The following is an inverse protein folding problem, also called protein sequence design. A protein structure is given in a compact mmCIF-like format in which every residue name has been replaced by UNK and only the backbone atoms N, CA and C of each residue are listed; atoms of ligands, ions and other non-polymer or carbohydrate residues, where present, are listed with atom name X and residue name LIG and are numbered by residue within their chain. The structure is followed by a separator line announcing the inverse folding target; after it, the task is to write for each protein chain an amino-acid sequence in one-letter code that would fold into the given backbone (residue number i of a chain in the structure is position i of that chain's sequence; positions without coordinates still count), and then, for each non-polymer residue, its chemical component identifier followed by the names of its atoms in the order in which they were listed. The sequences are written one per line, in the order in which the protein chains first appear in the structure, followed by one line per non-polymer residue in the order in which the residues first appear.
data_IF_687077784382
#
_entry.id   IF_687077784382
#
_cell.length_a   1.000
_cell.length_b   1.000
_cell.length_c   1.000
_cell.angle_alpha   90.00
_cell.angle_beta   90.00
_cell.angle_gamma   90.00
#
_symmetry.space_group_name_H-M   'P 1'
#
loop_
_entity.id
_entity.type
_entity.pdbx_description
1 polymer ?
#
# COMPACT_ATOMS: atom_id res chain seq x y z
N UNK A 1 -14.80 -3.15 -4.60
CA UNK A 1 -13.26 -3.46 -3.92
C UNK A 1 -12.53 -4.17 -4.20
N UNK A 2 -11.31 -4.38 -4.67
CA UNK A 2 -10.37 -5.70 -4.86
C UNK A 2 -8.96 -4.86 -3.86
N UNK A 3 -8.62 -5.16 -3.01
CA UNK A 3 -7.35 -5.20 -2.20
C UNK A 3 -6.12 -6.17 -2.76
N UNK A 4 -5.20 -6.45 -3.42
CA UNK A 4 -4.29 -7.14 -3.80
C UNK A 4 -3.15 -6.60 -3.12
N UNK A 5 -2.66 -8.20 -2.46
CA UNK A 5 -1.47 -8.50 -1.53
C UNK A 5 -0.73 -9.58 -2.06
N UNK A 6 0.44 -8.57 -1.21
CA UNK A 6 1.57 -9.28 -1.36
C UNK A 6 1.89 -10.16 0.08
N UNK A 7 3.17 -10.85 0.18
CA UNK A 7 3.75 -11.17 1.78
C UNK A 7 4.22 -9.31 2.62
N UNK A 8 4.61 -8.56 1.27
CA UNK A 8 4.92 -7.50 2.04
C UNK A 8 4.53 -5.92 1.36
N UNK A 9 3.63 -5.88 0.85
CA UNK A 9 2.93 -5.08 -0.01
C UNK A 9 1.55 -5.10 0.12
N UNK A 10 0.49 -4.32 0.36
CA UNK A 10 -1.31 -4.20 0.12
C UNK A 10 -1.14 -2.88 -0.69
N UNK A 11 -2.33 -3.23 -2.22
CA UNK A 11 -2.68 -1.89 -2.84
C UNK A 11 -3.94 -2.20 -3.50
N UNK A 12 -4.47 -1.23 -3.95
CA UNK A 12 -6.01 -0.84 -4.20
C UNK A 12 -5.82 -0.67 -6.00
N UNK A 13 -6.48 -1.22 -6.59
CA UNK A 13 -7.09 -0.52 -7.76
C UNK A 13 -7.40 0.82 -7.77
N UNK A 14 -8.15 1.47 -6.84
CA UNK A 14 -9.03 2.83 -6.51
C UNK A 14 -8.08 4.03 -6.36
N UNK A 15 -7.15 3.69 -5.33
CA UNK A 15 -6.18 4.44 -4.87
C UNK A 15 -4.79 4.25 -4.71
N UNK A 16 -3.92 5.68 -4.51
CA UNK A 16 -2.59 5.61 -4.88
C UNK A 16 -2.52 4.92 -3.55
N UNK A 17 -2.90 4.76 -2.50
CA UNK A 17 -2.50 4.53 -1.36
C UNK A 17 -2.20 3.13 -1.15
N UNK A 18 -1.43 2.62 -0.34
CA UNK A 18 -0.76 1.36 -0.12
C UNK A 18 -0.21 1.49 1.20
N UNK A 19 -0.03 -0.19 1.56
CA UNK A 19 0.03 -1.01 2.58
C UNK A 19 1.60 -1.59 2.14
N UNK A 20 2.56 -0.97 3.50
CA UNK A 20 3.60 -2.36 3.26
C UNK A 20 4.32 -2.73 4.29
N UNK A 21 5.19 -3.75 4.62
CA UNK A 21 5.50 -4.45 6.12
C UNK A 21 6.60 -4.43 6.11
N UNK A 22 7.16 -3.40 7.10
CA UNK A 22 8.71 -3.52 7.33
C UNK A 22 9.42 -4.79 7.95
N UNK A 23 10.69 -4.66 7.55
CA UNK A 23 11.25 -6.05 8.17
C UNK A 23 11.47 -6.64 9.56
N UNK A 24 10.83 -7.37 10.24
CA UNK A 24 10.07 -7.38 11.48
C UNK A 24 9.46 -9.12 11.58
N UNK A 25 9.39 -9.46 12.88
CA UNK A 25 9.24 -11.02 13.11
C UNK A 25 7.58 -11.00 13.52
N UNK A 26 7.19 -9.40 14.05
CA UNK A 26 6.27 -9.03 14.74
C UNK A 26 4.68 -9.38 14.28
N UNK A 27 3.46 -9.67 15.11
CA UNK A 27 1.79 -9.45 14.05
C UNK A 27 1.53 -8.03 13.74
N UNK A 28 2.41 -6.77 14.12
CA UNK A 28 2.16 -5.29 13.71
C UNK A 28 3.41 -4.83 13.02
N UNK A 29 3.38 -4.88 11.83
CA UNK A 29 4.61 -4.93 11.24
C UNK A 29 3.98 -3.99 9.95
N UNK A 30 2.68 -4.08 9.77
CA UNK A 30 2.26 -2.95 8.59
C UNK A 30 2.47 -1.97 8.63
N UNK A 31 2.32 -0.80 7.60
CA UNK A 31 1.88 0.52 8.00
C UNK A 31 1.48 0.88 6.59
N UNK A 32 0.63 2.05 6.68
CA UNK A 32 -0.14 2.15 5.30
C UNK A 32 0.59 3.77 5.23
N UNK A 33 0.78 4.09 3.88
CA UNK A 33 1.52 5.81 3.15
C UNK A 33 1.04 6.72 3.94
N UNK A 34 -0.07 6.85 4.17
CA UNK A 34 -1.14 7.96 5.24
C UNK A 34 -1.16 8.03 6.14
N UNK A 35 -1.05 7.35 6.89
CA UNK A 35 -0.68 6.93 8.32
C UNK A 35 0.15 5.76 8.77
N UNK A 36 1.68 6.41 8.24
CA UNK A 36 2.96 5.72 8.78
C UNK A 36 3.29 5.67 10.02
N UNK A 37 2.96 6.64 10.97
CA UNK A 37 3.43 6.17 12.07
C UNK A 37 2.64 5.33 13.33
N UNK A 38 2.07 4.90 12.64
CA UNK A 38 1.11 3.80 13.39
C UNK A 38 1.66 2.18 13.10
N UNK A 39 1.95 1.45 13.75
CA UNK A 39 2.40 0.22 13.51
C UNK A 39 1.08 -0.81 13.72
N UNK A 40 0.05 -1.59 12.63
CA UNK A 40 -0.83 -1.96 12.21
C UNK A 40 -0.61 -3.74 12.19
N UNK A 41 -1.50 -4.14 12.92
CA UNK A 41 -2.08 -5.51 11.90
C UNK A 41 -2.10 -6.06 10.22
N UNK A 42 -2.32 -6.72 10.01
CA UNK A 42 -2.27 -7.22 8.74
C UNK A 42 -3.86 -6.86 8.48
N UNK A 43 -4.72 -7.23 9.33
CA UNK A 43 -6.24 -6.81 8.45
C UNK A 43 -6.37 -5.20 9.02
N UNK A 44 -5.70 -4.41 9.98
CA UNK A 44 -5.63 -2.81 10.27
C UNK A 44 -5.32 -2.78 9.20
N UNK A 45 -4.35 -2.98 8.68
CA UNK A 45 -3.55 -2.49 7.14
C UNK A 45 -4.62 -2.40 5.89
N UNK A 46 -5.54 -3.76 5.68
CA UNK A 46 -6.59 -4.09 4.88
C UNK A 46 -7.59 -2.95 4.99
N UNK A 47 -7.95 -2.75 6.59
CA UNK A 47 -9.46 -1.96 6.73
C UNK A 47 -8.71 -0.23 6.36
N UNK A 48 -7.77 0.14 6.56
CA UNK A 48 -7.10 1.53 5.96
C UNK A 48 -7.55 1.48 4.52
N UNK A 49 -6.88 0.64 3.80
CA UNK A 49 -6.80 0.51 2.13
C UNK A 49 -8.53 0.25 1.97
N UNK A 50 -9.36 -0.13 2.88
CA UNK A 50 -10.77 0.02 2.39
C UNK A 50 -11.61 1.37 2.92
N UNK A 51 -10.95 1.98 3.87
CA UNK A 51 -11.54 3.02 4.55
C UNK A 51 -11.27 4.32 3.52
N UNK A 52 -9.83 4.23 2.68
CA UNK A 52 -9.33 5.26 1.88
C UNK A 52 -10.00 4.80 0.78
N UNK A 53 -10.19 3.87 0.27
CA UNK A 53 -11.48 3.74 -1.26
C UNK A 53 -12.56 4.60 -0.80
N UNK A 54 -13.03 4.23 0.50
CA UNK A 54 -14.56 4.21 1.01
C UNK A 54 -14.99 5.94 0.48
N UNK A 55 -14.15 6.85 1.67
CA UNK A 55 -13.53 8.01 1.78
C UNK A 55 -13.63 8.76 0.21
N UNK A 56 -12.39 8.63 -0.66
CA UNK A 56 -12.13 8.64 -1.61
C UNK A 56 -13.25 8.76 -2.68
N UNK A 57 -13.98 7.86 -2.35
CA UNK A 57 -15.21 8.03 -3.36
C UNK A 57 -16.80 8.70 -3.15
N UNK A 58 -16.20 10.36 -4.36
CA UNK A 58 -17.50 11.30 -3.92
C UNK A 58 -19.05 10.76 -4.27
N UNK A 59 -19.13 9.86 -5.18
CA UNK A 59 -20.69 9.24 -5.48
C UNK A 59 -20.88 8.80 -4.27
N UNK A 60 -20.06 8.39 -3.02
CA UNK A 60 -20.71 7.81 -1.64
C UNK A 60 -21.16 8.53 -0.93
N UNK A 61 -20.87 10.06 -1.07
CA UNK A 61 -21.35 11.26 -0.05
C UNK A 61 -22.71 11.07 0.61
N UNK A 62 -23.92 10.58 0.16
CA UNK A 62 -24.89 10.49 0.60
C UNK A 62 -25.44 8.94 0.83
N UNK A 63 -24.33 8.37 0.81
CA UNK A 63 -24.73 6.85 0.84
C UNK A 63 -24.63 6.44 2.49
N UNK A 64 -25.52 6.53 3.54
CA UNK A 64 -26.12 6.38 4.89
C UNK A 64 -24.51 4.64 4.82
N UNK A 65 -25.51 3.57 4.02
CA UNK A 65 -24.37 2.42 4.24
C UNK A 65 -23.05 2.49 4.24
N UNK A 66 -22.50 3.44 3.21
CA UNK A 66 -21.34 3.71 3.08
C UNK A 66 -20.79 4.37 4.33
N UNK A 67 -21.16 5.24 4.80
CA UNK A 67 -21.01 6.11 5.96
C UNK A 67 -21.15 4.81 6.90
N UNK A 68 -21.56 4.45 6.97
CA UNK A 68 -21.23 3.03 8.27
C UNK A 68 -20.14 2.06 8.02
N UNK A 69 -20.16 1.81 7.26
CA UNK A 69 -19.12 1.22 6.78
C UNK A 69 -17.52 1.90 6.97
N UNK A 70 -17.33 3.20 6.47
CA UNK A 70 -16.71 4.18 6.72
C UNK A 70 -15.98 4.47 8.50
N UNK A 71 -17.32 4.28 9.15
CA UNK A 71 -16.84 4.64 10.87
C UNK A 71 -16.70 3.12 11.03
N UNK A 72 -16.85 1.74 11.03
CA UNK A 72 -16.61 0.35 10.95
C UNK A 72 -14.98 0.22 10.82
N UNK A 73 -14.37 0.30 9.73
CA UNK A 73 -12.96 0.34 9.17
C UNK A 73 -11.95 1.08 9.93
N UNK A 74 -12.72 2.60 10.62
CA UNK A 74 -11.84 3.62 11.26
C UNK A 74 -11.59 3.01 12.55
N UNK A 75 -12.86 2.63 13.08
CA UNK A 75 -12.93 1.92 14.54
C UNK A 75 -11.86 0.72 14.65
N UNK A 76 -11.59 0.01 13.30
CA UNK A 76 -10.49 -1.08 13.57
C UNK A 76 -9.46 -0.73 13.71
N UNK A 77 -9.36 0.63 12.97
CA UNK A 77 -8.01 1.22 13.26
C UNK A 77 -7.92 2.63 14.23
N UNK A 78 -8.33 2.36 15.26
CA UNK A 78 -8.69 3.05 16.73
C UNK A 78 -8.80 4.64 16.14
N UNK A 79 -9.08 5.26 15.37
CA UNK A 79 -9.01 6.80 14.42
C UNK A 79 -10.36 7.18 14.21
N UNK A 80 -10.75 8.16 14.46
CA UNK A 80 -11.83 8.92 14.15
C UNK A 80 -11.84 9.15 12.67
N UNK A 81 -13.30 8.57 11.84
CA UNK A 81 -12.56 8.82 10.36
C UNK A 81 -12.87 10.50 9.53
N UNK A 82 -13.53 11.35 10.39
CA UNK A 82 -12.68 12.52 9.82
C UNK A 82 -11.10 12.81 10.07
N UNK A 83 -10.28 12.59 11.35
CA UNK A 83 -9.17 12.34 11.24
C UNK A 83 -7.97 11.49 9.78
N UNK A 84 -8.77 10.74 9.49
CA UNK A 84 -8.59 9.73 8.51
C UNK A 84 -8.57 10.77 7.21
N UNK A 85 -9.30 11.51 6.89
CA UNK A 85 -9.94 12.14 5.94
C UNK A 85 -8.75 13.53 5.82
N UNK A 86 -8.42 13.59 7.28
CA UNK A 86 -7.44 15.08 6.72
C UNK A 86 -5.92 14.61 6.94
N UNK A 87 -5.73 13.02 7.65
CA UNK A 87 -4.04 12.32 6.77
C UNK A 87 -4.82 12.61 5.43
N UNK A 88 -5.34 11.47 4.65
CA UNK A 88 -5.42 11.55 3.39
C UNK A 88 -5.27 12.73 2.49
N UNK A 89 -6.14 13.58 2.98
CA UNK A 89 -6.20 15.32 2.11
C UNK A 89 -4.85 15.76 2.07
N UNK A 90 -3.95 15.79 3.53
CA UNK A 90 -2.31 16.13 3.28
C UNK A 90 -1.62 15.25 2.62
N UNK A 91 -2.09 14.16 2.31
CA UNK A 91 -0.85 12.75 1.24
C UNK A 91 -0.98 13.18 0.13
N UNK A 92 -2.39 13.45 -0.44
CA UNK A 92 -2.80 14.07 -1.52
C UNK A 92 -2.26 15.56 -2.04
N UNK A 93 -2.26 16.22 -1.17
CA UNK A 93 -1.29 17.57 -1.01
C UNK A 93 0.20 17.53 -1.55
N UNK A 94 0.50 16.42 -0.43
CA UNK A 94 2.34 16.36 -0.41
C UNK A 94 2.76 15.63 -1.92
N UNK A 95 1.95 14.64 -2.11
CA UNK A 95 2.28 14.17 -3.52
C UNK A 95 1.78 14.97 -4.76
N UNK A 96 0.69 15.87 -5.06
CA UNK A 96 0.92 16.95 -6.45
C UNK A 96 1.71 18.04 -5.81
N UNK A 97 2.25 18.74 -4.76
CA UNK A 97 3.56 19.27 -4.73
C UNK A 97 4.61 18.64 -5.41
N UNK A 98 5.07 17.15 -5.03
CA UNK A 98 6.27 16.42 -5.38
C UNK A 98 6.26 16.29 -6.88
N UNK A 99 4.84 16.11 -7.39
CA UNK A 99 4.61 16.05 -8.98
C UNK A 99 5.28 17.59 -9.42
N UNK A 100 4.95 18.68 -9.29
CA UNK A 100 4.86 20.01 -9.20
C UNK A 100 6.40 20.52 -9.49
N UNK A 101 6.94 19.77 -8.64
CA UNK A 101 8.82 19.64 -8.32
C UNK A 101 9.49 18.88 -9.42
N UNK A 102 9.05 17.85 -10.25
CA UNK A 102 9.26 16.46 -11.11
C UNK A 102 9.16 17.25 -12.98
N UNK A 103 8.50 18.47 -13.32
CA UNK A 103 8.90 19.04 -14.40
C UNK A 103 8.26 19.99 -14.43
N UNK A 104 8.37 21.35 -15.88
CA UNK A 104 9.29 20.95 -16.68
C UNK A 104 10.14 22.23 -17.01
N UNK A 105 11.62 22.35 -16.90
CA UNK A 105 12.65 22.98 -17.98
C UNK A 105 13.43 21.84 -18.34
N UNK A 106 13.78 22.49 -19.79
CA UNK A 106 15.28 21.65 -20.46
C UNK A 106 14.91 20.52 -21.27
N UNK A 107 15.12 20.68 -22.34
CA UNK A 107 14.39 19.40 -23.21
C UNK A 107 15.68 18.43 -23.01
N UNK A 108 15.18 17.15 -23.56
CA UNK A 108 16.15 16.09 -24.21
C UNK A 108 15.97 15.20 -24.68
N UNK A 109 16.16 14.18 -25.87
CA UNK A 109 15.64 13.31 -26.04
C UNK A 109 15.45 12.31 -25.61
N UNK A 110 14.25 11.02 -25.40
CA UNK A 110 13.92 9.83 -24.98
C UNK A 110 14.86 8.94 -24.75
N UNK A 111 15.11 8.82 -23.58
CA UNK A 111 15.83 7.58 -23.13
C UNK A 111 14.64 7.03 -22.52
N UNK A 112 14.03 5.72 -23.09
CA UNK A 112 12.75 5.30 -21.68
C UNK A 112 13.47 3.97 -21.41
N UNK A 113 13.49 4.11 -19.85
CA UNK A 113 14.38 2.39 -19.57
C UNK A 113 12.86 1.66 -19.76
N UNK A 114 13.37 0.55 -20.81
CA UNK A 114 12.42 -0.82 -21.02
C UNK A 114 12.47 -1.61 -19.36
N UNK A 115 11.41 -1.72 -19.17
CA UNK A 115 11.86 -3.49 -18.47
C UNK A 115 12.81 -4.32 -18.62
N UNK A 116 13.58 -4.35 -18.10
CA UNK A 116 14.42 -5.33 -18.02
C UNK A 116 14.32 -7.07 -17.60
N UNK A 117 13.93 -7.90 -18.55
CA UNK A 117 13.98 -8.90 -18.47
C UNK A 117 15.35 -9.52 -18.99
N UNK A 118 15.93 -9.77 -18.46
CA UNK A 118 17.16 -11.51 -18.70
C UNK A 118 17.82 -11.84 -17.42
N UNK A 119 17.50 -12.87 -17.13
CA UNK A 119 17.24 -14.71 -17.50
C UNK A 119 18.78 -14.56 -17.47
N UNK A 120 19.28 -16.06 -17.13
CA UNK A 120 20.62 -16.89 -16.90
C UNK A 120 22.01 -16.69 -16.50
N UNK A 121 22.31 -16.96 -15.05
CA UNK A 121 23.17 -18.49 -14.93
C UNK A 121 24.25 -18.78 -15.41
N UNK A 122 24.74 -19.92 -14.61
CA UNK A 122 24.68 -20.83 -13.57
C UNK A 122 25.73 -20.88 -12.49
N UNK A 123 25.32 -21.45 -11.07
CA UNK A 123 26.76 -22.75 -10.65
C UNK A 123 26.17 -23.52 -9.80
N UNK A 124 26.67 -24.31 -10.29
CA UNK A 124 26.72 -25.80 -9.69
C UNK A 124 27.85 -25.40 -8.80
N UNK A 125 27.46 -26.23 -7.43
CA UNK A 125 27.87 -27.76 -6.98
C UNK A 125 27.60 -27.54 -5.18
N UNK A 126 26.58 -28.39 -4.74
CA UNK A 126 26.35 -30.05 -4.62
C UNK A 126 26.46 -30.32 -3.22
N UNK A 127 25.40 -31.28 -3.22
CA UNK A 127 25.79 -32.01 -1.90
C UNK A 127 24.47 -32.95 -1.81
N UNK A 128 24.94 -34.22 -2.05
CA UNK A 128 23.38 -35.41 -1.54
C UNK A 128 23.85 -35.72 -0.12
N UNK A 129 22.52 -35.87 0.80
CA UNK A 129 22.60 -36.83 1.52
C UNK A 129 21.33 -37.16 2.19
N UNK A 130 20.43 -37.84 1.54
CA UNK A 130 19.22 -39.13 1.55
C UNK A 130 20.30 -39.91 2.12
N UNK A 131 20.00 -40.48 3.68
CA UNK A 131 19.82 -42.10 4.37
C UNK A 131 18.47 -41.94 5.16
N UNK A 132 17.97 -42.91 4.10
CA UNK A 132 16.48 -43.36 5.01
C UNK A 132 16.98 -45.00 5.42
N UNK A 133 16.71 -45.47 6.43
CA UNK A 133 17.00 -46.86 6.54
C UNK A 133 16.65 -46.72 8.29
N UNK A 134 15.80 -47.27 9.17
CA UNK A 134 14.80 -48.59 8.95
C UNK A 134 13.76 -48.67 9.57
#
# INVERSE_FOLDING_TARGET
MTVYATPWTMTSDRSPEYAYRRDGSGARDWRLSWFADRRLTREQAVAGLELDELVSNPDLVADAVAHAAIADRADVLGIDWRDAVVLLAREMIARSQGEQRVSPSAGGPLASPRLSAAARGPMAVGAVAHVSTR
#
